data_IF_489514277953
#
_entry.id   IF_489514277953
#
_cell.length_a   1.000
_cell.length_b   1.000
_cell.length_c   1.000
_cell.angle_alpha   90.00
_cell.angle_beta   90.00
_cell.angle_gamma   90.00
#
_symmetry.space_group_name_H-M   'P 1'
#
loop_
_entity.id
_entity.type
_entity.pdbx_description
1 polymer ?
#
# COMPACT_ATOMS: atom_id res chain seq x y z
N UNK A 1 -25.05 44.16 -35.98
CA UNK A 1 -24.23 43.58 -35.78
C UNK A 1 -24.12 42.84 -34.30
N UNK A 2 -23.98 41.70 -34.50
CA UNK A 2 -24.10 40.40 -33.83
C UNK A 2 -22.30 39.79 -32.93
N UNK A 3 -22.23 40.40 -31.78
CA UNK A 3 -21.14 40.17 -31.08
C UNK A 3 -21.02 38.35 -31.25
N UNK A 4 -20.26 37.39 -31.91
CA UNK A 4 -20.45 36.09 -31.71
C UNK A 4 -19.37 36.19 -30.50
N UNK A 5 -19.92 36.16 -28.91
CA UNK A 5 -18.58 35.48 -28.00
C UNK A 5 -17.96 34.42 -28.40
N UNK A 6 -16.71 34.03 -28.24
CA UNK A 6 -16.14 33.04 -28.52
C UNK A 6 -16.82 31.93 -27.12
N UNK A 7 -17.18 30.94 -27.53
CA UNK A 7 -17.69 29.77 -26.70
C UNK A 7 -16.49 29.27 -26.00
N UNK A 8 -16.01 30.02 -24.70
CA UNK A 8 -14.91 29.24 -24.01
C UNK A 8 -15.27 27.67 -23.97
N UNK A 9 -14.08 27.02 -24.24
CA UNK A 9 -14.04 25.50 -24.17
C UNK A 9 -13.65 25.03 -22.83
N UNK A 10 -14.71 25.04 -22.45
CA UNK A 10 -14.45 24.48 -20.33
C UNK A 10 -14.20 23.15 -21.04
N UNK A 11 -14.12 22.28 -21.79
CA UNK A 11 -13.73 20.72 -21.80
C UNK A 11 -12.22 20.52 -22.07
N UNK A 12 -11.26 21.32 -21.95
CA UNK A 12 -10.06 20.96 -21.86
C UNK A 12 -9.64 21.05 -20.56
N UNK A 13 -10.42 21.45 -19.79
CA UNK A 13 -9.46 21.57 -18.15
C UNK A 13 -10.22 20.79 -17.24
N UNK A 14 -11.49 20.15 -17.39
CA UNK A 14 -11.66 19.30 -16.46
C UNK A 14 -10.76 17.83 -17.32
N UNK A 15 -10.39 17.41 -18.45
CA UNK A 15 -9.70 16.46 -18.92
C UNK A 15 -8.15 16.29 -18.33
N UNK A 16 -7.81 17.71 -18.49
CA UNK A 16 -6.13 18.10 -17.86
C UNK A 16 -6.26 17.77 -16.27
N UNK A 17 -7.26 18.25 -15.50
CA UNK A 17 -7.33 17.90 -14.13
C UNK A 17 -7.53 16.19 -13.70
N UNK A 18 -8.27 15.37 -14.34
CA UNK A 18 -8.22 14.42 -14.70
C UNK A 18 -7.09 13.29 -14.67
N UNK A 19 -6.81 13.82 -15.71
CA UNK A 19 -5.11 13.15 -15.80
C UNK A 19 -3.98 13.81 -14.64
N UNK A 20 -4.43 14.82 -14.32
CA UNK A 20 -3.20 15.21 -13.45
C UNK A 20 -3.72 13.91 -12.06
N UNK A 21 -5.09 13.88 -11.91
CA UNK A 21 -5.01 13.47 -10.76
C UNK A 21 -4.80 12.10 -10.82
N UNK A 22 -5.04 10.84 -11.75
CA UNK A 22 -4.83 10.36 -12.41
C UNK A 22 -3.48 9.59 -11.67
N UNK A 23 -2.41 10.44 -12.42
CA UNK A 23 -1.12 10.24 -12.55
C UNK A 23 -0.48 10.45 -10.93
N UNK A 24 -1.45 11.48 -10.41
CA UNK A 24 -0.95 11.51 -8.74
C UNK A 24 -0.99 10.15 -7.77
N UNK A 25 -2.36 9.66 -7.98
CA UNK A 25 -2.85 8.93 -7.80
C UNK A 25 -1.98 7.18 -7.83
N UNK A 26 -1.48 7.07 -8.88
CA UNK A 26 -0.52 6.04 -9.65
C UNK A 26 0.72 6.33 -9.18
N UNK A 27 0.96 7.48 -9.06
CA UNK A 27 2.62 7.57 -8.14
C UNK A 27 2.45 6.91 -6.71
N UNK A 28 0.61 7.09 -5.55
CA UNK A 28 1.00 6.88 -4.67
C UNK A 28 0.51 5.35 -4.48
N UNK A 29 0.14 4.65 -5.43
CA UNK A 29 0.02 3.36 -5.38
C UNK A 29 1.46 2.62 -5.49
N UNK A 30 2.49 3.10 -6.53
CA UNK A 30 3.55 2.63 -6.70
C UNK A 30 4.41 2.84 -5.66
N UNK A 31 4.42 3.82 -4.60
CA UNK A 31 5.11 3.83 -3.21
C UNK A 31 4.66 2.89 -2.59
N UNK A 32 3.48 2.67 -2.19
CA UNK A 32 2.88 1.58 -1.45
C UNK A 32 3.47 0.70 -1.94
N UNK A 33 2.98 0.34 -2.95
CA UNK A 33 3.73 -1.35 -3.22
C UNK A 33 5.46 -1.72 -3.39
N UNK A 34 5.74 -0.33 -3.35
CA UNK A 34 7.43 -0.04 -3.39
C UNK A 34 7.74 -0.18 -1.98
N UNK A 35 7.22 0.40 -0.55
CA UNK A 35 7.56 0.18 0.59
C UNK A 35 6.80 -1.09 0.78
N UNK A 36 5.84 -1.79 0.63
CA UNK A 36 5.41 -3.21 0.96
C UNK A 36 6.20 -4.24 0.62
N UNK A 37 7.14 -4.25 -1.22
CA UNK A 37 8.09 -5.01 -1.82
C UNK A 37 10.08 -4.74 -0.59
N UNK A 38 10.07 -3.46 -0.38
CA UNK A 38 11.39 -3.53 -0.08
C UNK A 38 11.18 -3.95 1.73
N UNK A 39 9.96 -3.73 2.68
CA UNK A 39 9.50 -4.13 4.06
C UNK A 39 9.67 -5.92 4.10
N UNK A 40 9.19 -6.22 2.86
CA UNK A 40 8.65 -7.81 3.21
C UNK A 40 9.73 -8.57 2.33
N UNK A 41 10.80 -8.19 1.76
CA UNK A 41 12.51 -8.27 1.43
C UNK A 41 12.93 -8.69 2.90
N UNK A 42 12.95 -7.57 3.17
CA UNK A 42 13.70 -6.95 4.54
C UNK A 42 13.71 -7.77 5.75
N UNK A 43 12.19 -8.33 6.01
CA UNK A 43 11.74 -9.16 6.86
C UNK A 43 12.04 -10.23 6.78
N UNK A 44 11.84 -11.09 5.27
CA UNK A 44 11.76 -12.59 4.81
C UNK A 44 13.17 -12.45 4.62
N UNK A 45 14.04 -11.95 4.32
CA UNK A 45 15.71 -11.88 4.53
C UNK A 45 16.57 -12.08 5.78
N UNK A 46 16.02 -11.14 6.92
CA UNK A 46 16.12 -11.38 8.19
C UNK A 46 15.87 -12.53 8.60
N UNK A 47 15.10 -13.53 8.70
CA UNK A 47 14.60 -14.70 8.91
C UNK A 47 14.84 -15.81 8.16
N UNK A 48 15.23 -15.58 7.18
CA UNK A 48 15.76 -16.76 5.96
C UNK A 48 17.45 -16.87 6.35
N UNK A 49 18.01 -15.82 6.92
CA UNK A 49 18.94 -15.91 7.51
C UNK A 49 19.34 -16.34 9.26
N UNK A 50 18.25 -16.09 10.36
CA UNK A 50 17.77 -16.42 11.34
C UNK A 50 18.01 -17.58 11.00
N UNK A 51 17.02 -18.14 10.53
CA UNK A 51 16.72 -19.70 9.82
C UNK A 51 18.24 -20.61 9.56
N UNK A 52 18.87 -20.09 8.51
CA UNK A 52 19.93 -20.30 8.26
C UNK A 52 21.18 -20.72 9.23
N UNK A 53 21.30 -19.48 10.39
CA UNK A 53 22.20 -19.94 10.97
C UNK A 53 22.35 -20.87 11.99
N UNK A 54 20.28 -21.30 12.65
CA UNK A 54 20.17 -22.31 13.14
C UNK A 54 20.59 -23.30 12.55
N UNK A 55 20.35 -23.30 11.41
CA UNK A 55 20.55 -25.22 10.72
C UNK A 55 21.83 -25.09 10.84
N UNK A 56 22.79 -23.95 10.90
CA UNK A 56 24.50 -24.51 10.66
C UNK A 56 24.63 -24.57 11.95
N UNK A 57 24.39 -24.19 12.95
CA UNK A 57 24.59 -24.51 14.44
C UNK A 57 23.70 -25.93 14.98
N UNK A 58 22.98 -26.15 14.50
CA UNK A 58 22.43 -28.09 14.63
C UNK A 58 23.42 -28.94 13.76
N UNK A 59 24.32 -28.84 13.00
CA UNK A 59 25.28 -29.49 11.91
C UNK A 59 24.38 -29.27 10.38
N UNK A 60 23.31 -28.89 10.31
CA UNK A 60 23.15 -29.15 8.64
C UNK A 60 23.79 -27.94 7.84
N UNK A 61 23.66 -29.00 6.92
CA UNK A 61 24.29 -27.65 5.37
C UNK A 61 23.79 -27.69 4.31
N UNK A 62 22.43 -27.31 4.26
CA UNK A 62 21.12 -27.23 2.72
C UNK A 62 21.95 -26.52 1.74
N UNK A 63 21.47 -27.51 0.98
CA UNK A 63 21.54 -27.27 -0.38
C UNK A 63 21.03 -25.75 -0.82
N UNK A 64 21.73 -24.90 -1.85
CA UNK A 64 21.58 -23.95 -2.47
C UNK A 64 19.87 -24.17 -3.01
N UNK A 65 19.26 -24.86 -3.49
CA UNK A 65 18.22 -24.73 -4.35
C UNK A 65 17.20 -25.00 -3.08
N UNK A 66 17.34 -25.78 -1.70
CA UNK A 66 16.84 -25.55 -0.68
C UNK A 66 16.72 -23.95 -0.24
N UNK A 67 17.86 -23.78 0.19
CA UNK A 67 17.73 -22.10 0.60
C UNK A 67 17.11 -21.27 -0.25
N UNK A 68 17.16 -21.38 -1.53
CA UNK A 68 16.50 -20.53 -2.18
C UNK A 68 15.18 -20.42 -2.13
N UNK A 69 14.41 -22.12 -2.18
CA UNK A 69 13.19 -22.41 -1.83
C UNK A 69 12.59 -22.29 -0.51
N UNK A 70 13.07 -22.09 0.21
CA UNK A 70 13.18 -21.47 1.97
C UNK A 70 12.97 -19.98 1.44
N UNK A 71 13.36 -19.24 1.18
CA UNK A 71 13.44 -17.46 0.99
C UNK A 71 12.45 -17.56 0.15
N UNK A 72 11.84 -18.21 -0.86
CA UNK A 72 10.67 -18.03 -1.45
C UNK A 72 9.43 -17.69 -0.91
N UNK A 73 9.42 -18.48 -0.43
CA UNK A 73 8.24 -19.21 0.44
C UNK A 73 7.90 -18.32 1.91
N UNK A 74 9.25 -17.77 2.90
CA UNK A 74 9.10 -17.04 3.44
C UNK A 74 8.83 -15.42 2.79
N UNK A 75 9.53 -14.89 1.83
CA UNK A 75 8.82 -13.75 1.47
C UNK A 75 7.82 -13.92 0.57
N UNK A 76 6.64 -14.81 0.51
CA UNK A 76 5.70 -15.05 0.19
C UNK A 76 4.58 -14.90 1.16
N UNK A 77 4.85 -15.55 2.43
CA UNK A 77 4.27 -15.78 3.93
C UNK A 77 4.43 -14.40 4.79
N UNK A 78 5.20 -13.84 4.70
CA UNK A 78 6.01 -12.35 5.14
C UNK A 78 4.30 -11.19 4.17
N UNK A 79 4.49 -11.48 2.82
CA UNK A 79 4.29 -10.55 2.17
C UNK A 79 2.20 -10.62 2.36
N UNK A 80 2.11 -11.71 2.77
CA UNK A 80 0.82 -11.98 2.80
C UNK A 80 0.01 -12.07 4.37
N UNK A 81 0.95 -11.92 5.01
CA UNK A 81 0.79 -11.56 6.83
C UNK A 81 1.00 -9.71 6.77
N UNK A 82 1.74 -9.18 6.32
CA UNK A 82 1.64 -7.90 6.35
C UNK A 82 0.61 -6.96 5.70
N UNK A 83 0.28 -7.89 4.97
CA UNK A 83 -0.98 -7.28 3.84
C UNK A 83 -2.25 -7.57 4.91
N UNK A 84 -2.34 -8.62 5.35
CA UNK A 84 -3.58 -8.85 6.10
C UNK A 84 -3.34 -8.08 7.48
N UNK A 85 -2.11 -8.29 8.43
CA UNK A 85 -2.22 -6.96 9.33
C UNK A 85 -2.78 -5.33 8.98
N UNK A 86 -2.23 -5.18 7.66
CA UNK A 86 -2.37 -3.87 7.04
C UNK A 86 -4.04 -3.39 7.04
N UNK A 87 -4.76 -5.31 6.02
CA UNK A 87 -5.88 -4.52 6.32
C UNK A 87 -6.70 -5.08 7.72
N UNK A 88 -6.48 -5.39 8.22
CA UNK A 88 -7.28 -5.64 10.16
C UNK A 88 -6.58 -4.22 10.56
N UNK A 89 -5.55 -3.84 10.70
CA UNK A 89 -5.43 -2.26 11.42
C UNK A 89 -6.01 -0.94 10.25
N UNK A 90 -6.63 -1.31 9.50
CA UNK A 90 -7.52 -0.58 8.71
C UNK A 90 -9.20 -0.57 8.88
N UNK A 91 -9.88 -1.68 8.84
CA UNK A 91 -10.89 -2.22 10.00
C UNK A 91 -10.73 -1.25 10.93
N UNK A 92 -9.85 -1.56 11.90
CA UNK A 92 -10.07 -1.35 13.45
C UNK A 92 -9.97 0.49 13.41
N UNK A 93 -8.98 0.96 12.01
CA UNK A 93 -9.25 2.42 12.18
C UNK A 93 -10.23 2.91 11.61
N UNK A 94 -11.48 2.39 10.95
CA UNK A 94 -12.19 2.64 10.22
C UNK A 94 -13.66 2.46 11.59
N UNK A 95 -13.26 1.35 12.05
CA UNK A 95 -14.57 0.99 13.08
C UNK A 95 -14.49 1.96 14.55
N UNK A 96 -13.63 2.58 14.81
CA UNK A 96 -13.09 3.11 16.17
C UNK A 96 -12.94 4.94 15.45
N UNK A 97 -13.57 5.14 14.25
CA UNK A 97 -13.28 6.47 13.65
C UNK A 97 -12.11 7.25 13.34
N UNK A 98 -11.13 6.81 13.36
CA UNK A 98 -9.59 7.43 13.30
C UNK A 98 -9.16 7.64 12.28
N UNK A 99 -10.24 7.26 10.97
CA UNK A 99 -10.43 7.55 9.40
C UNK A 99 -11.23 9.21 8.91
N UNK A 100 -11.16 9.57 9.37
CA UNK A 100 -12.05 11.14 9.03
C UNK A 100 -12.69 11.42 8.06
N UNK A 101 -12.41 10.25 6.49
CA UNK A 101 -13.10 10.63 5.56
C UNK A 101 -12.96 9.58 4.61
N UNK A 102 -13.94 8.54 4.78
CA UNK A 102 -14.06 7.12 3.59
C UNK A 102 -13.92 7.66 2.58
N UNK A 103 -13.07 7.66 1.38
CA UNK A 103 -12.77 7.98 0.09
C UNK A 103 -11.63 9.21 0.50
N UNK A 104 -11.21 9.72 1.64
CA UNK A 104 -9.88 10.75 0.83
C UNK A 104 -9.10 9.90 0.76
N UNK A 105 -8.08 10.79 -0.03
CA UNK A 105 -7.18 9.81 -0.65
C UNK A 105 -5.89 9.59 -0.34
N UNK A 106 -5.99 8.76 0.52
CA UNK A 106 -4.67 8.48 1.55
C UNK A 106 -3.56 8.79 2.26
N UNK A 107 -3.67 10.53 2.10
CA UNK A 107 -3.17 11.17 3.22
C UNK A 107 -2.99 11.34 4.66
N UNK A 108 -1.44 11.02 5.12
CA UNK A 108 -1.25 10.27 5.96
C UNK A 108 -1.67 11.44 7.44
N UNK A 109 -2.46 12.56 6.40
CA UNK A 109 -2.61 13.78 7.58
C UNK A 109 -4.70 13.24 7.64
N UNK A 110 -5.46 12.80 6.78
CA UNK A 110 -6.83 11.58 7.28
C UNK A 110 -6.80 10.91 7.98
N UNK A 111 -5.63 10.69 8.96
CA UNK A 111 -5.78 9.40 9.73
C UNK A 111 -5.21 10.25 11.26
N UNK A 112 -6.04 10.36 11.93
CA UNK A 112 -5.63 10.93 13.59
C UNK A 112 -4.60 10.48 14.05
N UNK A 113 -4.02 11.21 14.56
CA UNK A 113 -2.15 11.15 15.24
C UNK A 113 -1.99 10.23 16.13
N UNK A 114 -3.09 9.71 16.61
CA UNK A 114 -3.37 8.59 17.85
C UNK A 114 -4.16 7.61 17.47
N UNK A 115 -4.09 6.98 15.98
CA UNK A 115 -4.57 5.71 15.88
C UNK A 115 -3.67 5.35 15.72
N UNK A 116 -3.71 3.72 16.67
CA UNK A 116 -2.77 2.15 16.63
C UNK A 116 -2.30 2.02 15.16
N UNK A 117 -0.86 2.06 15.13
CA UNK A 117 -0.15 1.38 14.04
C UNK A 117 -0.93 2.22 12.29
N UNK A 118 -0.82 3.27 12.84
CA UNK A 118 -0.99 4.67 11.76
C UNK A 118 -0.48 3.80 10.56
N UNK A 119 1.45 3.50 10.65
CA UNK A 119 2.12 3.19 8.98
C UNK A 119 1.27 2.16 8.64
N UNK A 120 0.45 1.33 9.15
CA UNK A 120 -0.12 -0.06 8.65
C UNK A 120 -1.18 0.47 7.61
N UNK A 121 -2.00 1.34 8.17
CA UNK A 121 -3.18 1.81 7.73
C UNK A 121 -2.84 2.41 6.87
N UNK A 122 -1.86 3.83 6.65
CA UNK A 122 -1.20 4.45 5.28
C UNK A 122 -1.00 3.11 4.34
N UNK A 123 -0.28 1.96 4.92
CA UNK A 123 0.08 1.11 3.48
C UNK A 123 -1.42 0.71 3.10
N UNK A 124 -2.17 0.25 3.87
CA UNK A 124 -3.16 -0.40 3.86
C UNK A 124 -4.09 0.61 2.75
N UNK A 125 -4.07 1.67 2.96
CA UNK A 125 -4.75 3.03 1.99
C UNK A 125 -4.16 3.32 0.52
N UNK A 126 -2.67 3.25 0.36
CA UNK A 126 -2.12 3.04 -0.25
C UNK A 126 -1.89 1.67 -1.41
N UNK A 127 -2.43 0.58 -0.92
CA UNK A 127 -1.77 -0.63 -1.74
C UNK A 127 -3.80 -1.02 -1.97
N UNK A 128 -4.90 -0.50 -1.25
CA UNK A 128 -6.48 -0.72 -2.02
C UNK A 128 -6.72 0.36 -2.66
N UNK A 129 -7.08 -0.34 -3.92
CA UNK A 129 -7.89 0.19 -5.30
C UNK A 129 -9.37 0.69 -5.14
N UNK A 130 -9.92 0.38 -4.33
CA UNK A 130 -10.95 0.84 -3.82
C UNK A 130 -11.25 2.08 -3.30
N UNK A 131 -10.33 2.66 -2.51
CA UNK A 131 -10.22 3.87 -1.97
C UNK A 131 -9.77 5.09 -2.93
N UNK A 132 -9.89 4.66 -4.33
CA UNK A 132 -9.60 5.16 -5.50
C UNK A 132 -10.95 6.03 -6.18
N UNK A 133 -11.68 5.38 -6.11
CA UNK A 133 -13.18 5.37 -6.50
C UNK A 133 -14.31 6.03 -5.81
N UNK A 134 -14.21 6.65 -5.06
CA UNK A 134 -15.20 6.95 -3.96
C UNK A 134 -16.33 6.12 -3.78
N UNK A 135 -16.49 4.94 -4.26
CA UNK A 135 -17.49 3.91 -3.86
C UNK A 135 -17.63 3.86 -2.21
N UNK A 136 -18.43 4.37 -1.91
CA UNK A 136 -18.73 3.79 -0.36
C UNK A 136 -19.22 2.60 -0.04
N UNK A 137 -18.25 1.83 0.62
CA UNK A 137 -18.74 0.80 0.82
C UNK A 137 -19.93 1.49 2.11
N UNK A 138 -20.93 0.54 1.87
CA UNK A 138 -22.20 0.18 2.40
C UNK A 138 -21.82 -0.81 3.33
#
# INVERSE_FOLDING_TARGET
MKHDMPKRDGGDDHTRLDVRQARVRAARRLRGVLKLTILTIAVAQALAFAFEGLLVMAGFAPDAATVLLFRFVTCALVSFWLQADALRAYQYAVQHGFVTIPGAHGDPADIAPQCPKRWLVVLSLQLDPRGLNGERIK
#
